data_IF_092644147271
#
_entry.id   IF_092644147271
#
_cell.length_a   1.000
_cell.length_b   1.000
_cell.length_c   1.000
_cell.angle_alpha   90.00
_cell.angle_beta   90.00
_cell.angle_gamma   90.00
#
_symmetry.space_group_name_H-M   'P 1'
#
loop_
_entity.id
_entity.type
_entity.pdbx_description
1 polymer ?
#
# COMPACT_ATOMS: atom_id res chain seq x y z
N UNK A 1 -31.11 -54.71 19.48
CA UNK A 1 -31.98 -54.22 18.20
C UNK A 1 -32.22 -52.85 18.21
N UNK A 2 -32.11 -53.16 16.99
CA UNK A 2 -32.14 -51.63 16.77
C UNK A 2 -33.45 -50.42 17.61
N UNK A 3 -33.49 -49.67 18.32
CA UNK A 3 -34.17 -48.61 18.71
C UNK A 3 -34.64 -47.70 17.63
N UNK A 4 -35.86 -48.41 16.51
CA UNK A 4 -36.22 -46.94 16.16
C UNK A 4 -37.06 -46.46 16.95
N UNK A 5 -36.62 -45.03 16.22
CA UNK A 5 -37.57 -43.98 17.44
C UNK A 5 -36.38 -43.59 18.63
N UNK A 6 -35.18 -43.95 18.95
CA UNK A 6 -34.46 -43.66 19.92
C UNK A 6 -34.06 -42.04 20.13
N UNK A 7 -34.10 -41.05 19.09
CA UNK A 7 -34.14 -39.85 19.11
C UNK A 7 -35.34 -39.09 19.24
N UNK A 8 -35.46 -37.74 19.89
CA UNK A 8 -36.02 -36.71 19.41
C UNK A 8 -36.51 -35.86 18.86
N UNK A 9 -37.34 -35.73 18.59
CA UNK A 9 -37.65 -34.80 17.00
C UNK A 9 -36.69 -33.36 17.33
N UNK A 10 -36.33 -32.80 18.42
CA UNK A 10 -35.83 -32.25 18.82
C UNK A 10 -34.15 -32.12 18.55
N UNK A 11 -34.47 -33.64 18.83
CA UNK A 11 -32.24 -34.14 18.18
C UNK A 11 -32.23 -34.30 17.33
N UNK A 12 -33.48 -34.72 16.40
CA UNK A 12 -33.33 -35.39 15.10
C UNK A 12 -33.15 -34.03 14.10
N UNK A 13 -33.89 -33.08 14.38
CA UNK A 13 -33.70 -31.52 13.93
C UNK A 13 -32.43 -31.10 13.96
N UNK A 14 -31.80 -31.39 15.18
CA UNK A 14 -30.64 -30.75 15.08
C UNK A 14 -29.51 -31.66 14.49
N UNK A 15 -29.11 -32.76 14.47
CA UNK A 15 -28.57 -33.47 13.55
C UNK A 15 -28.97 -33.21 12.17
N UNK A 16 -30.14 -32.80 11.78
CA UNK A 16 -30.53 -33.02 10.45
C UNK A 16 -29.84 -31.22 9.95
N UNK A 17 -30.01 -30.65 10.35
CA UNK A 17 -29.31 -29.02 10.23
C UNK A 17 -27.99 -28.96 10.39
N UNK A 18 -27.04 -29.80 11.33
CA UNK A 18 -26.29 -29.95 11.39
C UNK A 18 -25.38 -30.42 10.15
N UNK A 19 -26.20 -31.75 9.55
CA UNK A 19 -25.62 -32.30 8.23
C UNK A 19 -25.35 -31.06 7.55
N UNK A 20 -26.40 -30.41 6.80
CA UNK A 20 -26.12 -29.19 6.45
C UNK A 20 -25.40 -28.23 5.91
N UNK A 21 -24.92 -27.68 7.81
CA UNK A 21 -24.01 -27.18 7.85
C UNK A 21 -22.38 -27.54 8.07
N UNK A 22 -22.09 -28.81 8.39
CA UNK A 22 -20.81 -29.39 8.69
C UNK A 22 -20.39 -29.85 7.15
N UNK A 23 -18.88 -28.84 7.29
CA UNK A 23 -18.02 -29.29 5.85
C UNK A 23 -17.34 -30.70 5.53
N UNK A 24 -17.22 -30.83 7.09
CA UNK A 24 -15.99 -32.56 7.10
C UNK A 24 -16.84 -33.52 7.00
N UNK A 25 -16.56 -34.07 6.07
CA UNK A 25 -16.81 -35.18 5.18
C UNK A 25 -16.88 -36.53 6.65
N UNK A 26 -16.26 -36.30 7.42
CA UNK A 26 -15.91 -37.79 8.58
C UNK A 26 -17.11 -37.23 9.75
N UNK A 27 -17.48 -35.87 9.77
CA UNK A 27 -18.83 -35.48 10.75
C UNK A 27 -19.71 -35.43 10.38
N UNK A 28 -19.97 -35.43 8.92
CA UNK A 28 -21.52 -35.49 8.43
C UNK A 28 -21.74 -37.22 8.23
N UNK A 29 -20.57 -38.04 7.95
CA UNK A 29 -20.50 -39.71 7.64
C UNK A 29 -21.40 -40.13 9.33
N UNK A 30 -20.64 -39.49 10.45
CA UNK A 30 -21.44 -39.72 11.43
C UNK A 30 -22.79 -39.37 12.18
N UNK A 31 -23.02 -37.74 11.81
CA UNK A 31 -24.59 -37.83 11.71
C UNK A 31 -25.41 -38.46 10.90
N UNK A 32 -24.91 -39.23 10.13
CA UNK A 32 -25.74 -39.98 8.78
C UNK A 32 -26.39 -41.60 10.10
N UNK A 33 -24.95 -42.05 10.40
CA UNK A 33 -24.81 -42.74 11.52
C UNK A 33 -26.10 -43.01 12.31
N UNK A 34 -25.92 -41.77 13.03
CA UNK A 34 -27.74 -41.50 13.71
C UNK A 34 -28.84 -41.87 13.43
N UNK A 35 -29.23 -41.05 12.38
CA UNK A 35 -29.87 -40.52 11.42
C UNK A 35 -30.58 -42.28 11.23
N UNK A 36 -29.66 -42.89 10.40
CA UNK A 36 -30.07 -44.31 9.85
C UNK A 36 -30.55 -44.95 10.84
N UNK A 37 -29.75 -45.12 12.41
CA UNK A 37 -29.91 -46.00 13.57
C UNK A 37 -31.68 -45.41 13.71
N UNK A 38 -31.77 -44.40 13.99
CA UNK A 38 -33.16 -43.78 14.43
C UNK A 38 -34.27 -44.38 13.28
N UNK A 39 -34.15 -44.37 12.23
CA UNK A 39 -34.83 -44.75 10.77
C UNK A 39 -35.40 -46.36 10.95
N UNK A 40 -34.06 -46.86 12.32
CA UNK A 40 -34.25 -48.50 12.84
C UNK A 40 -33.41 -49.34 11.27
N UNK A 41 -32.35 -49.07 11.13
CA UNK A 41 -31.27 -49.50 10.06
C UNK A 41 -30.89 -50.61 11.38
N UNK A 42 -30.17 -51.65 10.82
CA UNK A 42 -28.74 -51.99 11.66
C UNK A 42 -27.71 -51.30 10.77
N UNK A 43 -26.52 -52.17 11.99
CA UNK A 43 -25.11 -51.74 11.72
C UNK A 43 -24.72 -52.03 9.99
N UNK A 44 -24.75 -53.12 9.93
CA UNK A 44 -24.61 -53.65 8.79
C UNK A 44 -25.05 -52.86 7.49
N UNK A 45 -26.40 -52.90 7.75
CA UNK A 45 -27.17 -52.01 6.66
C UNK A 45 -26.42 -50.59 6.21
N UNK A 46 -26.22 -50.05 7.69
CA UNK A 46 -25.69 -48.18 7.55
C UNK A 46 -24.36 -48.61 7.07
N UNK A 47 -23.65 -49.51 7.47
CA UNK A 47 -22.32 -49.62 6.64
C UNK A 47 -21.86 -49.52 5.81
N UNK A 48 -23.29 -50.88 4.92
CA UNK A 48 -23.49 -51.31 3.42
C UNK A 48 -23.50 -49.48 2.78
N UNK A 49 -24.32 -48.32 3.27
CA UNK A 49 -24.98 -47.39 2.82
C UNK A 49 -24.12 -46.62 2.90
N UNK A 50 -23.40 -46.03 4.07
CA UNK A 50 -22.29 -45.51 4.08
C UNK A 50 -20.89 -45.71 3.83
N UNK A 51 -21.14 -46.72 3.01
CA UNK A 51 -19.52 -47.51 2.60
C UNK A 51 -18.13 -47.41 3.58
N UNK A 52 -18.79 -47.67 4.92
CA UNK A 52 -17.87 -47.94 5.92
C UNK A 52 -17.86 -49.18 6.84
N UNK A 53 -16.98 -49.56 7.84
CA UNK A 53 -16.96 -50.86 8.58
C UNK A 53 -18.02 -50.92 9.55
N UNK A 54 -18.82 -52.27 9.71
CA UNK A 54 -19.63 -52.20 10.61
C UNK A 54 -19.14 -51.96 12.10
N UNK A 55 -17.82 -51.81 12.67
CA UNK A 55 -17.02 -51.83 13.32
C UNK A 55 -16.78 -50.09 14.06
N UNK A 56 -16.99 -49.27 12.28
CA UNK A 56 -17.28 -48.06 12.06
C UNK A 56 -18.19 -47.08 13.14
N UNK A 57 -19.34 -48.00 12.46
CA UNK A 57 -20.47 -47.77 12.58
C UNK A 57 -20.94 -48.06 14.25
N UNK A 58 -20.36 -49.24 14.95
CA UNK A 58 -20.89 -49.62 16.04
C UNK A 58 -20.07 -48.64 16.99
N UNK A 59 -18.47 -48.27 16.84
CA UNK A 59 -18.08 -47.43 18.00
C UNK A 59 -18.72 -46.02 17.92
N UNK A 60 -19.14 -45.29 16.77
CA UNK A 60 -19.20 -44.33 16.69
C UNK A 60 -20.98 -44.45 17.61
N UNK A 61 -21.49 -45.23 17.30
CA UNK A 61 -23.42 -45.36 17.78
C UNK A 61 -23.73 -45.71 19.49
N UNK A 62 -21.98 -46.16 19.94
CA UNK A 62 -22.10 -46.21 21.58
C UNK A 62 -21.22 -44.57 22.22
N UNK A 63 -20.18 -44.58 21.10
CA UNK A 63 -19.67 -43.57 22.00
C UNK A 63 -19.77 -42.01 21.42
N UNK A 64 -20.94 -41.82 20.55
CA UNK A 64 -20.71 -40.27 19.98
C UNK A 64 -22.15 -39.75 20.89
N UNK A 65 -22.22 -38.67 20.95
CA UNK A 65 -23.23 -37.59 21.63
C UNK A 65 -23.90 -37.32 20.84
N UNK A 66 -25.03 -37.69 20.46
CA UNK A 66 -26.09 -37.14 18.95
C UNK A 66 -26.37 -35.57 19.77
N UNK A 67 -26.35 -35.00 20.75
CA UNK A 67 -26.88 -33.89 21.04
C UNK A 67 -25.48 -32.86 20.95
N UNK A 68 -24.39 -33.43 20.75
CA UNK A 68 -23.20 -32.67 20.95
C UNK A 68 -21.99 -33.37 19.22
N UNK A 69 -22.85 -32.33 17.64
CA UNK A 69 -21.84 -32.71 17.04
C UNK A 69 -20.32 -32.91 17.22
N UNK A 70 -19.62 -32.03 18.23
CA UNK A 70 -17.92 -31.77 18.70
C UNK A 70 -18.06 -32.72 19.04
N UNK A 71 -18.70 -33.85 19.32
CA UNK A 71 -18.27 -34.77 20.07
C UNK A 71 -18.01 -35.80 19.00
N UNK A 72 -18.56 -35.93 18.00
CA UNK A 72 -18.22 -36.76 16.49
C UNK A 72 -17.26 -36.30 16.18
N UNK A 73 -16.00 -35.58 16.61
CA UNK A 73 -14.98 -35.44 15.80
C UNK A 73 -13.61 -36.79 16.79
N UNK A 74 -13.12 -36.74 15.69
CA UNK A 74 -11.73 -37.63 16.42
C UNK A 74 -11.00 -37.23 16.70
N UNK A 75 -10.96 -36.94 18.62
CA UNK A 75 -10.07 -36.89 19.20
C UNK A 75 -8.46 -36.75 18.99
N UNK A 76 -8.38 -37.85 18.14
CA UNK A 76 -6.60 -38.16 17.74
C UNK A 76 -6.21 -37.28 17.27
N UNK A 77 -7.06 -36.86 16.29
CA UNK A 77 -7.10 -35.06 15.41
C UNK A 77 -6.05 -33.93 16.26
N UNK A 78 -5.89 -34.18 17.36
CA UNK A 78 -4.57 -33.19 18.28
C UNK A 78 -3.44 -33.95 17.28
N UNK A 79 -2.81 -33.47 16.30
CA UNK A 79 -1.82 -33.58 15.87
C UNK A 79 -0.61 -33.72 16.62
N UNK A 80 0.66 -34.65 16.24
CA UNK A 80 1.64 -34.60 16.30
C UNK A 80 2.55 -33.87 17.70
N UNK A 81 2.87 -34.09 18.98
CA UNK A 81 3.17 -33.28 19.88
C UNK A 81 4.28 -32.06 19.18
N UNK A 82 3.26 -30.82 19.69
CA UNK A 82 4.24 -29.45 18.96
C UNK A 82 5.35 -29.21 19.57
N UNK A 83 6.57 -29.63 19.26
CA UNK A 83 7.60 -29.02 20.01
C UNK A 83 7.94 -27.83 20.43
N UNK A 84 6.76 -27.09 19.64
CA UNK A 84 6.85 -25.02 20.20
C UNK A 84 5.48 -25.11 21.01
N UNK A 85 6.00 -24.75 22.54
CA UNK A 85 4.60 -25.10 23.48
C UNK A 85 4.25 -23.15 23.25
N UNK A 86 2.96 -23.30 23.59
CA UNK A 86 2.46 -21.95 23.97
C UNK A 86 3.40 -20.53 24.46
N UNK A 87 4.05 -21.42 25.57
CA UNK A 87 5.28 -20.39 26.15
C UNK A 87 6.07 -19.86 24.90
N UNK A 88 6.92 -20.95 24.00
CA UNK A 88 7.91 -20.58 23.36
C UNK A 88 7.25 -19.76 22.09
N UNK A 89 5.93 -19.92 21.61
CA UNK A 89 5.55 -18.83 20.80
C UNK A 89 5.09 -17.74 21.19
N UNK A 90 4.53 -17.45 22.62
CA UNK A 90 5.03 -15.99 23.25
C UNK A 90 6.22 -15.52 23.29
N UNK A 91 7.24 -15.86 23.79
CA UNK A 91 8.76 -15.93 23.71
C UNK A 91 8.96 -15.74 21.92
N UNK A 92 8.75 -16.04 21.10
CA UNK A 92 9.03 -16.02 19.72
C UNK A 92 8.62 -14.05 19.64
N UNK A 93 7.49 -14.18 19.82
CA UNK A 93 6.65 -13.02 19.08
C UNK A 93 7.15 -11.87 19.86
N UNK A 94 7.41 -11.79 21.48
CA UNK A 94 8.17 -11.02 21.63
C UNK A 94 9.65 -10.43 21.21
N UNK A 95 10.42 -11.69 20.92
CA UNK A 95 11.45 -11.84 20.25
C UNK A 95 11.82 -10.92 19.17
N UNK A 96 10.97 -11.11 18.27
CA UNK A 96 10.80 -10.69 16.89
C UNK A 96 10.45 -9.38 17.12
N UNK A 97 9.40 -8.88 17.49
CA UNK A 97 9.73 -7.28 17.74
C UNK A 97 10.74 -6.57 18.35
N UNK A 98 11.62 -7.08 18.69
CA UNK A 98 13.04 -6.42 18.95
C UNK A 98 13.71 -6.43 18.67
N UNK A 99 15.02 -5.27 18.41
CA UNK A 99 16.33 -5.33 18.02
C UNK A 99 17.30 -6.58 18.07
N UNK A 100 17.86 -7.19 17.39
CA UNK A 100 18.90 -7.96 17.84
C UNK A 100 20.12 -7.69 18.48
N UNK A 101 20.41 -6.20 18.66
CA UNK A 101 21.35 -5.16 19.42
C UNK A 101 21.00 -5.84 20.74
N UNK A 102 19.63 -5.35 21.26
CA UNK A 102 18.83 -5.22 22.51
C UNK A 102 19.49 -6.24 23.15
N UNK A 103 19.97 -7.87 22.46
CA UNK A 103 20.10 -9.05 22.61
C UNK A 103 21.57 -9.38 22.80
N UNK A 104 22.74 -8.36 22.78
CA UNK A 104 23.66 -8.33 22.68
C UNK A 104 24.63 -9.13 21.11
N UNK A 105 23.87 -9.21 20.08
CA UNK A 105 24.17 -9.31 18.81
C UNK A 105 25.23 -8.63 17.53
N UNK A 106 25.65 -8.68 16.90
CA UNK A 106 26.40 -7.48 16.14
C UNK A 106 25.56 -7.63 14.75
N UNK A 107 24.64 -8.67 14.58
CA UNK A 107 23.42 -8.02 13.47
C UNK A 107 22.39 -7.17 13.42
N UNK A 108 21.81 -6.23 12.77
CA UNK A 108 20.56 -5.52 12.82
C UNK A 108 19.39 -5.78 12.46
N UNK A 109 19.29 -7.66 11.99
CA UNK A 109 18.04 -7.85 11.75
C UNK A 109 17.80 -9.46 12.13
N UNK A 110 16.68 -10.32 12.35
CA UNK A 110 16.29 -11.12 12.31
C UNK A 110 16.08 -12.13 11.22
N UNK A 111 16.31 -13.43 11.20
CA UNK A 111 15.96 -13.99 9.85
C UNK A 111 15.83 -15.39 10.72
N UNK A 112 14.66 -16.00 10.30
CA UNK A 112 14.36 -17.38 10.67
C UNK A 112 15.11 -18.39 10.86
N UNK A 113 16.02 -18.21 10.91
CA UNK A 113 17.70 -18.86 10.95
C UNK A 113 17.80 -18.18 12.54
N UNK A 114 18.52 -17.26 12.63
CA UNK A 114 19.01 -16.50 13.96
C UNK A 114 17.36 -16.36 15.17
N UNK A 115 16.31 -16.26 14.90
CA UNK A 115 15.33 -16.84 15.46
C UNK A 115 15.13 -18.17 16.34
N UNK A 116 15.83 -18.95 15.41
CA UNK A 116 16.12 -20.26 15.55
C UNK A 116 17.02 -20.48 16.55
N UNK A 117 18.08 -19.86 16.32
CA UNK A 117 19.35 -19.99 16.99
C UNK A 117 19.08 -19.22 18.65
N UNK A 118 18.53 -18.42 18.44
CA UNK A 118 18.37 -17.40 19.71
C UNK A 118 17.14 -18.29 20.57
N UNK A 119 16.11 -18.78 20.03
CA UNK A 119 15.46 -18.98 20.83
C UNK A 119 15.75 -21.06 21.51
N UNK A 120 16.48 -21.20 20.52
CA UNK A 120 17.38 -22.38 20.96
C UNK A 120 18.12 -22.49 22.34
N UNK A 121 18.62 -21.59 22.45
CA UNK A 121 19.66 -20.69 23.16
C UNK A 121 18.52 -20.71 24.63
N UNK A 122 17.51 -19.79 24.82
CA UNK A 122 16.84 -19.40 25.72
C UNK A 122 16.41 -20.45 26.13
N UNK A 123 15.52 -21.33 24.98
CA UNK A 123 14.27 -22.51 25.95
C UNK A 123 14.59 -23.67 25.95
N UNK A 124 15.64 -24.00 25.06
CA UNK A 124 16.32 -24.90 24.65
C UNK A 124 15.66 -26.08 23.63
N UNK A 125 14.31 -25.80 23.04
CA UNK A 125 13.55 -25.97 22.32
C UNK A 125 14.71 -25.79 21.27
N UNK A 126 14.79 -26.78 20.30
CA UNK A 126 15.60 -26.63 18.92
C UNK A 126 14.25 -26.67 17.94
N UNK A 127 14.02 -26.14 17.26
CA UNK A 127 13.06 -25.80 15.70
C UNK A 127 13.84 -25.62 15.34
N UNK A 128 13.35 -25.93 13.41
CA UNK A 128 13.95 -25.36 12.38
C UNK A 128 13.66 -23.85 11.96
N UNK A 129 14.26 -23.36 10.61
CA UNK A 129 13.73 -21.82 10.54
C UNK A 129 12.20 -22.24 9.77
N UNK A 130 12.13 -23.24 9.08
CA UNK A 130 11.12 -23.74 8.42
C UNK A 130 9.87 -23.76 9.54
N UNK A 131 9.90 -24.16 10.60
CA UNK A 131 9.16 -24.45 11.77
C UNK A 131 8.73 -22.70 12.04
N UNK A 132 10.20 -22.13 12.71
CA UNK A 132 9.91 -20.40 13.12
C UNK A 132 8.61 -19.92 12.62
N UNK A 133 9.15 -19.66 11.01
CA UNK A 133 8.82 -19.31 10.34
C UNK A 133 7.14 -19.42 9.63
N UNK A 134 6.83 -20.85 9.75
CA UNK A 134 5.27 -21.18 9.94
C UNK A 134 4.68 -20.94 11.06
N UNK A 135 5.48 -20.57 12.22
CA UNK A 135 4.73 -20.27 13.37
C UNK A 135 4.07 -18.62 12.96
N UNK A 136 5.38 -17.61 12.59
CA UNK A 136 5.33 -16.61 12.55
C UNK A 136 4.20 -16.07 11.32
N UNK A 137 4.06 -17.04 10.25
CA UNK A 137 2.83 -16.93 8.95
C UNK A 137 1.61 -17.14 10.11
N UNK A 138 1.28 -18.26 10.80
CA UNK A 138 0.02 -18.22 11.61
C UNK A 138 -0.28 -17.34 12.50
N UNK A 139 0.53 -16.38 13.23
CA UNK A 139 0.22 -15.24 13.99
C UNK A 139 0.67 -13.89 12.92
N UNK A 140 0.09 -14.15 11.46
CA UNK A 140 -0.36 -12.80 10.92
C UNK A 140 1.31 -12.16 10.40
N UNK A 141 2.29 -12.68 10.84
CA UNK A 141 3.89 -11.59 10.52
C UNK A 141 4.39 -11.70 9.40
N UNK A 142 4.80 -11.11 8.33
CA UNK A 142 4.76 -11.21 7.09
C UNK A 142 7.11 -10.61 7.18
N UNK A 143 7.57 -11.13 6.39
CA UNK A 143 9.39 -11.39 6.19
C UNK A 143 8.86 -10.29 4.72
N UNK A 144 8.78 -8.88 5.29
CA UNK A 144 9.43 -7.71 4.67
C UNK A 144 10.24 -7.23 4.44
N UNK A 145 10.82 -6.36 3.18
CA UNK A 145 12.20 -5.32 3.16
C UNK A 145 11.68 -4.32 4.26
N UNK A 146 12.30 -3.75 5.39
CA UNK A 146 12.61 -2.38 6.41
C UNK A 146 12.68 -1.32 5.83
N UNK A 147 11.80 -0.47 6.03
CA UNK A 147 11.80 1.13 5.57
C UNK A 147 13.23 1.70 5.87
N UNK A 148 13.68 2.66 5.29
CA UNK A 148 13.97 4.23 5.58
C UNK A 148 12.97 4.83 5.83
N UNK A 149 13.28 4.88 7.24
CA UNK A 149 12.44 6.06 8.07
C UNK A 149 13.46 6.90 8.10
N UNK A 150 12.57 8.41 7.94
CA UNK A 150 13.25 9.79 8.13
C UNK A 150 12.60 10.24 8.99
N UNK A 151 11.38 9.71 9.86
CA UNK A 151 10.35 10.35 10.96
C UNK A 151 11.34 11.07 11.95
N UNK A 152 12.72 10.55 12.24
CA UNK A 152 13.31 11.10 13.63
C UNK A 152 14.45 12.35 12.94
N UNK A 153 14.29 12.93 11.74
CA UNK A 153 14.98 13.77 11.26
C UNK A 153 13.85 15.11 11.15
N UNK A 154 12.15 14.75 11.24
CA UNK A 154 11.32 15.41 11.25
C UNK A 154 10.62 16.43 12.20
N UNK A 155 10.88 17.57 12.15
CA UNK A 155 10.07 18.59 12.96
C UNK A 155 9.00 18.44 12.97
N UNK A 156 7.71 17.42 14.03
CA UNK A 156 6.24 16.89 13.99
C UNK A 156 5.95 18.60 14.29
N UNK A 157 6.12 19.77 15.06
CA UNK A 157 5.25 20.74 15.26
C UNK A 157 5.67 21.69 14.05
N UNK A 158 6.54 22.02 12.88
CA UNK A 158 6.67 22.62 12.24
C UNK A 158 5.89 21.67 10.54
N UNK A 159 5.65 20.41 11.00
CA UNK A 159 5.39 19.38 9.81
C UNK A 159 3.30 20.15 10.47
N UNK A 160 3.04 20.03 11.44
CA UNK A 160 1.68 20.52 11.75
C UNK A 160 1.74 21.94 11.54
N UNK A 161 2.29 22.79 11.63
CA UNK A 161 1.44 24.22 11.11
C UNK A 161 1.34 24.81 10.17
N UNK A 162 2.78 23.80 9.34
CA UNK A 162 3.10 24.12 7.79
C UNK A 162 1.74 23.56 7.13
N UNK A 163 1.08 22.24 7.43
CA UNK A 163 -0.09 21.53 7.69
C UNK A 163 -1.82 22.08 7.32
N UNK A 164 -1.46 22.82 9.07
CA UNK A 164 -2.53 23.73 9.04
C UNK A 164 -2.68 24.97 8.10
N UNK A 165 -1.72 25.81 8.25
CA UNK A 165 -1.42 26.93 6.83
C UNK A 165 -1.55 26.34 5.41
N UNK A 166 -1.19 25.17 4.72
CA UNK A 166 -1.92 24.45 3.59
C UNK A 166 -3.26 24.12 3.48
N UNK A 167 -3.66 23.58 4.69
CA UNK A 167 -5.05 23.43 4.41
C UNK A 167 -5.49 24.79 4.37
N UNK A 168 -5.58 25.61 4.82
CA UNK A 168 -6.36 26.84 4.76
C UNK A 168 -6.39 27.49 3.40
N UNK A 169 -4.98 27.30 2.69
CA UNK A 169 -4.86 27.61 1.48
C UNK A 169 -5.47 26.83 0.61
N UNK A 170 -5.85 25.58 0.45
CA UNK A 170 -6.54 24.49 -0.18
C UNK A 170 -7.97 25.04 -0.13
N UNK A 171 -8.79 25.45 1.21
CA UNK A 171 -9.77 25.52 1.63
C UNK A 171 -10.38 26.76 0.14
N UNK A 172 -9.62 28.03 0.85
CA UNK A 172 -9.97 29.00 0.02
C UNK A 172 -9.62 29.05 -1.80
N UNK A 173 -8.72 28.59 -1.80
CA UNK A 173 -8.47 28.06 -3.12
C UNK A 173 -9.37 27.48 -3.92
N UNK A 174 -10.21 25.84 -3.39
CA UNK A 174 -11.45 25.18 -3.60
C UNK A 174 -12.18 25.66 -4.01
N UNK A 175 -13.35 26.80 -2.66
CA UNK A 175 -14.01 27.66 -2.61
C UNK A 175 -14.09 28.96 -3.80
N UNK A 176 -12.98 29.71 -3.98
CA UNK A 176 -12.73 30.92 -4.43
C UNK A 176 -11.00 31.02 -5.45
N UNK A 177 -11.15 29.71 -6.88
CA UNK A 177 -10.04 29.73 -7.61
C UNK A 177 -9.29 31.34 -8.30
N UNK A 178 -10.45 31.82 -8.34
CA UNK A 178 -9.93 33.32 -8.78
C UNK A 178 -9.15 34.24 -7.27
N UNK A 179 -9.41 34.10 -6.44
CA UNK A 179 -8.80 34.65 -5.46
C UNK A 179 -7.40 33.91 -4.89
N UNK A 180 -7.41 32.90 -4.69
CA UNK A 180 -6.03 31.76 -4.38
C UNK A 180 -6.12 30.86 -5.21
N UNK A 181 -5.04 30.48 -6.01
CA UNK A 181 -4.38 29.12 -6.54
C UNK A 181 -3.04 28.61 -6.05
N UNK A 182 -3.32 27.70 -5.33
CA UNK A 182 -2.21 26.42 -4.99
C UNK A 182 -1.37 25.92 -6.26
N UNK A 183 -0.27 26.22 -5.54
CA UNK A 183 0.70 25.20 -7.05
C UNK A 183 1.76 24.28 -6.36
N UNK A 184 1.60 23.31 -6.91
CA UNK A 184 3.01 22.39 -6.23
C UNK A 184 4.08 22.21 -7.26
N UNK A 185 5.01 22.74 -7.12
CA UNK A 185 5.93 22.46 -8.00
C UNK A 185 7.13 21.73 -7.68
N UNK A 186 7.75 21.32 -8.64
CA UNK A 186 9.16 20.61 -8.52
C UNK A 186 10.23 20.15 -9.91
N UNK A 187 10.87 19.75 -10.12
CA UNK A 187 11.74 19.11 -10.52
C UNK A 187 11.76 17.46 -10.76
N UNK A 188 11.63 17.24 -11.90
CA UNK A 188 11.50 15.76 -12.05
C UNK A 188 12.03 15.39 -13.49
N UNK A 189 13.43 14.45 -13.56
CA UNK A 189 13.83 13.49 -14.64
C UNK A 189 13.34 12.58 -15.32
N UNK A 190 13.26 12.12 -16.60
CA UNK A 190 12.91 11.76 -17.41
C UNK A 190 14.16 11.18 -18.21
N UNK A 191 14.73 9.42 -18.12
CA UNK A 191 15.57 8.84 -18.50
C UNK A 191 15.60 8.13 -19.58
N UNK A 192 16.15 8.23 -20.72
CA UNK A 192 15.97 7.75 -22.30
C UNK A 192 16.37 5.54 -22.03
N UNK A 193 16.78 5.59 -20.53
CA UNK A 193 17.08 4.23 -20.37
C UNK A 193 15.99 3.55 -19.93
N UNK A 194 15.41 2.35 -20.68
CA UNK A 194 14.36 1.58 -20.47
C UNK A 194 14.23 1.26 -18.48
N UNK A 195 13.08 1.83 -18.31
CA UNK A 195 12.29 1.64 -16.86
C UNK A 195 12.39 0.55 -16.29
N UNK A 196 12.52 -0.50 -15.76
CA UNK A 196 12.19 -1.42 -15.14
C UNK A 196 10.87 -1.45 -14.39
N UNK A 197 9.34 -2.32 -14.22
CA UNK A 197 8.57 -2.36 -12.99
C UNK A 197 8.51 -3.64 -12.98
N UNK A 198 7.37 -3.81 -11.89
CA UNK A 198 7.27 -5.12 -11.32
C UNK A 198 6.33 -5.75 -12.60
N UNK A 199 6.33 -6.96 -12.97
CA UNK A 199 5.53 -7.42 -14.45
C UNK A 199 4.92 -9.01 -13.87
N UNK A 200 3.67 -9.34 -14.62
CA UNK A 200 3.12 -10.86 -14.19
C UNK A 200 3.72 -11.66 -14.55
N UNK A 201 4.41 -12.80 -14.77
CA UNK A 201 5.21 -14.27 -15.00
C UNK A 201 4.87 -15.12 -14.83
N UNK A 202 4.62 -16.31 -15.17
CA UNK A 202 4.78 -17.57 -14.62
C UNK A 202 5.63 -17.86 -13.45
N UNK A 203 4.66 -18.61 -12.71
CA UNK A 203 5.81 -19.21 -11.36
C UNK A 203 7.15 -19.93 -11.77
N UNK A 204 7.70 -19.43 -11.37
CA UNK A 204 9.76 -20.13 -12.05
C UNK A 204 9.76 -19.72 -12.88
N UNK A 205 9.47 -18.46 -13.94
CA UNK A 205 10.10 -18.10 -15.50
C UNK A 205 9.88 -16.99 -15.14
N UNK A 206 11.01 -16.02 -15.56
CA UNK A 206 11.80 -14.68 -15.60
C UNK A 206 11.73 -14.22 -17.08
N UNK A 207 10.83 -12.86 -16.92
CA UNK A 207 10.33 -12.32 -18.38
C UNK A 207 11.79 -11.51 -18.18
N UNK A 208 11.59 -11.55 -19.97
CA UNK A 208 12.67 -11.09 -19.94
C UNK A 208 12.20 -9.63 -21.17
N UNK A 209 13.17 -8.71 -20.57
CA UNK A 209 12.68 -7.53 -21.53
C UNK A 209 13.75 -6.56 -22.26
N UNK A 210 13.77 -5.86 -23.32
CA UNK A 210 14.96 -5.81 -24.06
C UNK A 210 15.16 -4.47 -23.21
N UNK A 211 16.33 -4.40 -22.75
CA UNK A 211 16.55 -3.26 -22.27
C UNK A 211 17.33 -2.61 -23.11
N UNK A 212 17.51 -1.57 -23.59
CA UNK A 212 18.51 -0.58 -24.38
C UNK A 212 18.89 0.40 -23.20
N UNK A 213 20.14 0.29 -23.19
CA UNK A 213 21.21 1.30 -21.92
C UNK A 213 21.32 2.55 -22.63
N UNK A 214 20.55 3.09 -23.26
CA UNK A 214 20.65 4.33 -24.35
C UNK A 214 20.78 5.60 -22.91
N UNK A 215 21.96 6.42 -23.48
CA UNK A 215 22.06 7.72 -22.74
C UNK A 215 21.45 8.72 -22.93
N UNK A 216 21.26 9.55 -22.02
CA UNK A 216 20.14 10.87 -21.80
C UNK A 216 19.03 10.62 -20.70
N UNK A 217 18.66 12.23 -21.07
CA UNK A 217 18.07 12.60 -19.94
C UNK A 217 16.79 13.83 -19.76
N UNK A 218 15.90 13.94 -19.98
CA UNK A 218 14.66 15.04 -20.02
C UNK A 218 14.54 15.61 -18.54
N UNK A 219 14.98 16.92 -17.95
CA UNK A 219 14.66 17.57 -17.31
C UNK A 219 13.05 18.56 -16.86
N UNK A 220 12.70 18.17 -16.83
CA UNK A 220 10.89 18.94 -16.60
C UNK A 220 11.10 19.89 -15.11
N UNK A 221 10.63 21.11 -15.09
CA UNK A 221 10.42 21.56 -13.54
C UNK A 221 8.45 21.90 -14.28
N UNK A 222 7.77 21.95 -13.02
CA UNK A 222 6.53 22.68 -13.14
C UNK A 222 5.76 22.35 -11.97
N UNK A 223 4.38 22.48 -12.08
CA UNK A 223 3.44 22.81 -11.19
C UNK A 223 2.05 21.53 -11.24
N UNK A 224 1.99 21.63 -10.11
CA UNK A 224 0.35 20.97 -10.33
C UNK A 224 -0.69 21.81 -9.94
N UNK A 225 -1.72 22.92 -10.53
CA UNK A 225 -2.71 23.40 -9.76
C UNK A 225 -3.65 22.69 -8.75
N UNK A 226 -3.99 22.58 -7.48
CA UNK A 226 -4.58 22.10 -6.55
C UNK A 226 -6.20 22.21 -6.56
N UNK A 227 -6.60 22.98 -7.32
CA UNK A 227 -7.76 23.30 -7.43
C UNK A 227 -9.00 22.18 -8.58
N UNK A 228 -8.09 22.51 -9.70
CA UNK A 228 -8.70 22.03 -11.06
C UNK A 228 -7.55 20.60 -11.30
N UNK A 229 -6.61 20.46 -10.74
CA UNK A 229 -5.46 19.31 -10.90
C UNK A 229 -4.89 20.21 -12.20
N UNK A 230 -5.07 21.20 -12.64
CA UNK A 230 -4.08 21.95 -14.13
C UNK A 230 -3.06 21.60 -14.19
N UNK A 231 -2.09 20.98 -14.96
CA UNK A 231 -0.64 20.79 -15.06
C UNK A 231 -0.23 21.90 -15.72
N UNK A 232 1.48 22.83 -15.81
CA UNK A 232 1.64 23.13 -16.54
C UNK A 232 3.39 22.53 -15.68
N UNK A 233 4.23 22.36 -17.20
CA UNK A 233 5.33 21.49 -16.98
C UNK A 233 6.35 22.02 -17.85
N UNK A 234 7.40 22.30 -17.70
CA UNK A 234 8.48 23.16 -19.13
C UNK A 234 9.67 22.00 -18.61
N UNK A 235 10.08 22.26 -20.25
CA UNK A 235 11.55 21.46 -20.29
C UNK A 235 13.03 22.10 -20.20
N UNK A 236 13.55 22.13 -19.38
CA UNK A 236 14.53 22.83 -18.50
C UNK A 236 16.04 22.25 -19.22
N UNK A 237 16.97 23.00 -19.91
CA UNK A 237 18.26 22.60 -19.43
C UNK A 237 19.21 22.05 -18.73
N UNK A 238 18.90 23.10 -17.73
CA UNK A 238 19.34 23.11 -16.42
C UNK A 238 18.23 23.52 -14.55
N UNK A 239 18.32 22.63 -13.72
CA UNK A 239 17.87 23.12 -12.83
C UNK A 239 18.90 24.54 -12.02
N UNK A 240 18.46 25.34 -12.03
CA UNK A 240 19.15 26.72 -11.62
C UNK A 240 18.27 27.61 -11.22
N UNK A 241 18.83 28.45 -10.56
CA UNK A 241 17.71 29.67 -9.92
C UNK A 241 17.70 30.77 -10.85
N UNK A 242 18.36 31.03 -12.11
CA UNK A 242 17.43 31.82 -13.07
C UNK A 242 16.44 30.95 -14.18
N UNK A 243 16.59 29.62 -14.78
CA UNK A 243 15.84 28.80 -15.20
C UNK A 243 14.51 29.04 -14.01
N UNK A 244 14.69 28.70 -12.69
CA UNK A 244 13.37 28.38 -11.70
C UNK A 244 12.68 29.98 -12.33
N UNK A 245 13.10 31.30 -11.86
CA UNK A 245 12.59 32.57 -11.76
C UNK A 245 12.09 32.65 -13.59
N UNK A 246 12.67 32.18 -14.45
CA UNK A 246 12.39 32.03 -15.77
C UNK A 246 11.23 31.21 -16.01
N UNK A 247 10.82 30.23 -15.61
CA UNK A 247 9.46 29.39 -15.82
C UNK A 247 8.31 29.90 -14.78
N UNK A 248 8.60 30.64 -13.21
CA UNK A 248 7.49 31.00 -12.70
C UNK A 248 6.82 31.92 -13.57
N UNK A 249 7.80 33.07 -14.15
CA UNK A 249 7.37 33.84 -14.67
C UNK A 249 6.62 33.48 -15.98
N UNK A 250 6.82 32.61 -17.11
CA UNK A 250 5.76 31.77 -17.95
C UNK A 250 4.41 31.55 -17.41
N UNK A 251 4.31 30.79 -16.27
CA UNK A 251 3.46 30.47 -15.28
C UNK A 251 2.96 31.58 -15.01
N UNK A 252 3.48 33.10 -14.23
CA UNK A 252 2.35 33.99 -14.43
C UNK A 252 1.78 34.85 -15.32
N UNK A 253 1.91 34.82 -16.31
CA UNK A 253 1.43 35.10 -18.27
C UNK A 253 1.00 34.72 -18.08
N UNK A 254 1.13 32.95 -18.27
CA UNK A 254 -0.42 31.83 -18.77
C UNK A 254 -1.19 32.28 -17.80
N UNK A 255 -1.32 32.64 -16.11
CA UNK A 255 -2.24 32.58 -15.41
C UNK A 255 -3.04 33.68 -15.84
N UNK A 256 -2.20 35.29 -16.24
CA UNK A 256 -2.69 36.32 -16.24
C UNK A 256 -3.61 36.13 -17.62
N UNK A 257 -3.21 35.24 -18.71
CA UNK A 257 -3.72 35.06 -20.41
C UNK A 257 -4.75 34.45 -19.55
N UNK A 258 -5.09 33.28 -19.09
CA UNK A 258 -6.17 32.58 -18.14
C UNK A 258 -7.36 33.82 -17.88
N UNK A 259 -7.13 34.71 -16.70
CA UNK A 259 -7.20 35.91 -15.92
C UNK A 259 -8.27 36.31 -16.97
N UNK A 260 -7.66 37.20 -18.16
CA UNK A 260 -7.73 37.87 -19.43
C UNK A 260 -9.09 37.44 -20.04
N UNK A 261 -8.95 35.84 -20.39
CA UNK A 261 -10.09 34.66 -21.11
C UNK A 261 -11.11 35.01 -20.18
N UNK A 262 -10.81 35.34 -19.04
CA UNK A 262 -12.29 35.12 -18.40
C UNK A 262 -13.07 37.14 -18.60
N UNK A 263 -12.43 37.66 -19.17
CA UNK A 263 -13.09 38.48 -19.37
C UNK A 263 -12.72 39.55 -18.63
N UNK A 264 -11.88 39.88 -17.81
CA UNK A 264 -10.84 40.82 -16.71
C UNK A 264 -10.06 41.03 -17.48
N UNK A 265 -9.97 42.87 -16.83
CA UNK A 265 -9.04 43.72 -17.92
C UNK A 265 -7.58 42.90 -17.15
N UNK A 266 -6.69 43.33 -17.83
CA UNK A 266 -5.42 42.74 -18.07
C UNK A 266 -4.27 43.85 -17.45
N UNK A 267 -5.17 45.12 -16.70
CA UNK A 267 -4.44 46.05 -16.03
C UNK A 267 -4.53 45.84 -14.46
N UNK A 268 -5.63 45.30 -14.48
CA UNK A 268 -5.93 44.94 -12.98
C UNK A 268 -5.10 43.54 -12.48
N UNK A 269 -4.31 42.71 -13.10
CA UNK A 269 -4.34 41.61 -12.89
C UNK A 269 -3.34 41.74 -11.37
N UNK A 270 -2.51 43.04 -11.49
CA UNK A 270 -1.27 42.61 -10.45
C UNK A 270 -2.23 42.92 -8.94
N UNK A 271 -3.02 43.63 -8.71
CA UNK A 271 -4.35 43.70 -7.56
C UNK A 271 -5.25 42.85 -7.26
N UNK A 272 -5.85 42.93 -8.47
CA UNK A 272 -7.62 41.50 -8.55
C UNK A 272 -7.06 40.83 -8.97
N UNK A 273 -5.79 40.68 -9.46
CA UNK A 273 -5.56 38.55 -10.07
C UNK A 273 -5.30 37.55 -8.85
N UNK A 274 -5.49 36.48 -8.76
CA UNK A 274 -5.53 35.51 -7.76
C UNK A 274 -4.08 35.81 -7.26
N UNK A 275 -4.34 35.18 -5.97
CA UNK A 275 -2.75 34.77 -4.99
C UNK A 275 -2.56 33.56 -5.36
N UNK A 276 -0.91 33.62 -6.01
CA UNK A 276 -0.26 32.00 -6.66
C UNK A 276 0.50 31.58 -5.66
N UNK A 277 -0.10 30.95 -4.52
CA UNK A 277 0.69 30.07 -3.98
C UNK A 277 1.53 28.84 -4.25
N UNK A 278 3.01 29.25 -4.61
CA UNK A 278 3.85 28.35 -5.12
C UNK A 278 4.35 27.49 -3.57
N UNK A 279 4.03 25.85 -4.07
CA UNK A 279 4.65 25.09 -2.49
C UNK A 279 6.33 24.25 -3.36
N UNK A 280 6.94 24.73 -2.50
CA UNK A 280 8.62 24.36 -2.80
C UNK A 280 9.25 23.77 -1.74
N UNK A 281 10.16 22.72 -2.34
CA UNK A 281 11.03 21.72 -1.87
C UNK A 281 11.96 22.90 -0.93
N UNK A 282 13.34 22.21 0.19
CA UNK A 282 13.58 23.07 0.65
C UNK A 282 15.41 23.30 -0.39
N UNK A 283 15.03 23.07 -1.97
CA UNK A 283 16.45 23.24 -2.59
C UNK A 283 17.08 24.67 -2.59
N UNK A 284 18.91 25.02 -2.60
CA UNK A 284 19.38 26.18 -2.22
C UNK A 284 18.97 26.80 -3.29
N UNK A 285 18.81 26.37 -4.15
CA UNK A 285 18.37 27.53 -5.30
C UNK A 285 17.01 27.89 -5.79
N UNK A 286 15.99 27.56 -5.16
CA UNK A 286 14.68 28.27 -4.54
C UNK A 286 14.98 29.24 -3.53
N UNK A 287 15.70 29.27 -2.46
CA UNK A 287 16.32 30.39 -1.26
C UNK A 287 17.31 30.87 -1.73
N UNK A 288 17.98 31.48 -2.86
CA UNK A 288 18.48 32.34 -2.84
C UNK A 288 18.09 34.10 -3.05
N UNK A 289 18.45 34.75 -1.87
CA UNK A 289 17.96 36.07 -1.66
C UNK A 289 18.03 36.82 -2.46
N UNK A 290 18.70 37.22 -3.46
CA UNK A 290 18.31 37.77 -4.67
C UNK A 290 17.28 37.16 -5.82
N UNK A 291 16.97 35.87 -5.92
CA UNK A 291 16.05 35.58 -6.34
C UNK A 291 14.46 35.22 -6.16
N UNK A 292 14.67 35.20 -4.88
CA UNK A 292 13.32 35.42 -4.02
C UNK A 292 12.93 36.92 -3.93
N UNK A 293 13.45 38.08 -3.96
CA UNK A 293 13.99 39.35 -4.45
C UNK A 293 13.56 39.86 -5.46
N UNK A 294 13.85 39.53 -6.26
CA UNK A 294 13.37 39.56 -8.50
C UNK A 294 12.06 38.67 -8.18
N UNK A 295 11.93 37.89 -7.54
CA UNK A 295 10.23 36.96 -8.00
C UNK A 295 9.60 38.27 -7.17
N UNK A 296 9.51 38.38 -6.19
CA UNK A 296 8.34 39.12 -5.42
C UNK A 296 8.38 40.72 -5.46
N UNK A 297 9.53 41.46 -6.34
CA UNK A 297 9.47 42.51 -7.33
C UNK A 297 8.63 42.41 -8.81
N UNK A 298 8.98 41.48 -9.22
CA UNK A 298 8.38 41.55 -10.85
C UNK A 298 7.18 40.19 -10.67
N UNK A 299 6.79 39.54 -10.00
CA UNK A 299 5.52 38.65 -9.89
C UNK A 299 4.95 38.86 -8.31
N UNK A 300 4.10 40.03 -8.59
CA UNK A 300 3.59 40.21 -7.29
C UNK A 300 2.18 39.27 -6.64
N UNK A 301 2.11 38.46 -7.63
CA UNK A 301 1.20 37.73 -7.23
C UNK A 301 1.41 36.03 -7.02
N UNK A 302 2.75 36.25 -6.73
CA UNK A 302 3.68 34.91 -6.37
C UNK A 302 3.66 35.22 -4.94
N UNK A 303 3.03 34.05 -4.29
CA UNK A 303 3.60 33.72 -3.01
C UNK A 303 4.84 32.48 -2.91
N UNK A 304 6.01 32.43 -2.29
CA UNK A 304 6.66 30.89 -2.48
C UNK A 304 6.37 30.52 -1.02
N UNK A 305 6.22 29.06 -0.54
CA UNK A 305 6.22 28.71 0.15
C UNK A 305 6.81 26.93 0.47
N UNK A 306 7.69 26.98 1.33
CA UNK A 306 8.00 25.93 1.13
C UNK A 306 8.27 24.78 2.47
N UNK A 307 8.17 23.70 1.62
CA UNK A 307 7.58 22.37 2.69
C UNK A 307 8.51 22.44 4.11
N UNK A 308 7.72 21.41 5.13
CA UNK A 308 9.35 21.49 6.19
C UNK A 308 9.83 20.46 6.00
N UNK A 309 11.64 20.26 6.66
CA UNK A 309 12.57 19.30 6.01
C UNK A 309 12.11 18.00 6.07
N UNK A 310 12.07 17.15 4.84
CA UNK A 310 12.05 15.72 4.77
C UNK A 310 10.54 15.53 5.11
N UNK A 311 9.43 17.11 4.56
CA UNK A 311 8.51 16.09 4.18
C UNK A 311 7.39 16.09 2.42
N UNK A 312 8.39 15.12 2.19
CA UNK A 312 7.96 15.38 0.42
C UNK A 312 6.62 14.95 0.03
N UNK A 313 5.74 14.12 1.10
CA UNK A 313 4.70 13.45 1.20
C UNK A 313 3.91 14.59 1.30
N UNK A 314 3.72 16.11 1.61
CA UNK A 314 2.92 17.29 0.96
C UNK A 314 2.80 17.57 -0.02
N UNK A 315 3.71 17.04 -0.95
CA UNK A 315 3.87 17.60 -2.07
C UNK A 315 3.78 16.87 -3.62
N UNK A 316 2.05 17.35 -4.03
CA UNK A 316 1.30 16.60 -4.55
C UNK A 316 1.93 16.06 -6.40
N UNK A 317 2.96 16.95 -6.48
CA UNK A 317 3.47 17.04 -7.93
C UNK A 317 4.46 15.76 -7.93
N UNK A 318 5.11 15.09 -7.14
CA UNK A 318 5.48 13.83 -6.87
C UNK A 318 4.46 12.59 -7.71
N UNK A 319 2.73 12.68 -7.50
CA UNK A 319 2.18 11.84 -7.54
C UNK A 319 1.98 11.73 -9.46
N UNK A 320 2.35 12.78 -9.71
CA UNK A 320 2.10 13.12 -11.39
C UNK A 320 3.21 12.70 -11.98
N UNK A 321 4.43 12.69 -11.57
CA UNK A 321 6.13 12.57 -11.58
C UNK A 321 5.98 10.60 -11.84
N UNK A 322 5.28 10.49 -10.50
CA UNK A 322 5.03 8.78 -10.76
C UNK A 322 4.07 8.33 -11.84
N UNK A 323 3.08 8.93 -11.89
CA UNK A 323 2.35 7.90 -12.71
C UNK A 323 3.07 8.19 -14.43
N UNK A 324 3.37 9.50 -14.41
CA UNK A 324 4.13 9.74 -15.89
C UNK A 324 5.37 8.47 -16.12
N UNK A 325 6.20 8.61 -14.83
CA UNK A 325 7.24 7.48 -15.35
C UNK A 325 6.95 6.02 -15.25
N UNK A 326 5.64 5.83 -14.56
CA UNK A 326 5.02 4.12 -14.87
C UNK A 326 4.53 4.37 -15.75
N UNK A 327 3.93 5.21 -16.54
CA UNK A 327 3.41 5.18 -18.20
C UNK A 327 4.76 4.78 -19.23
N UNK A 328 5.76 5.54 -18.97
CA UNK A 328 7.19 5.88 -19.68
C UNK A 328 7.66 3.98 -19.07
N UNK A 329 7.41 3.38 -18.13
CA UNK A 329 8.24 2.06 -18.06
C UNK A 329 7.79 1.14 -18.68
N UNK A 330 9.07 0.41 -19.46
CA UNK A 330 9.01 -0.45 -20.97
C UNK A 330 9.15 0.03 -22.00
N UNK A 331 8.79 1.38 -21.49
CA UNK A 331 8.61 2.06 -23.37
C UNK A 331 10.40 2.27 -24.32
N UNK A 332 10.30 1.97 -24.95
CA UNK A 332 11.67 2.33 -25.91
C UNK A 332 11.30 3.89 -26.47
N UNK A 333 13.19 4.50 -26.12
CA UNK A 333 12.44 6.01 -26.74
C UNK A 333 14.04 5.39 -27.74
N UNK A 334 13.34 6.31 -29.10
CA UNK A 334 14.96 6.49 -30.26
C UNK A 334 15.51 7.56 -29.84
N UNK A 335 15.07 8.68 -29.36
CA UNK A 335 16.22 9.92 -28.79
C UNK A 335 15.19 10.75 -27.99
N UNK A 336 16.18 11.26 -27.73
CA UNK A 336 15.58 12.91 -26.56
C UNK A 336 14.71 13.54 -27.07
N UNK A 337 14.10 13.34 -28.60
CA UNK A 337 12.82 14.26 -28.84
C UNK A 337 11.83 13.86 -28.59
N UNK A 338 11.97 12.57 -28.94
CA UNK A 338 10.78 11.21 -28.58
C UNK A 338 10.64 11.26 -27.69
N UNK A 339 11.32 10.94 -26.99
CA UNK A 339 11.03 11.18 -24.91
C UNK A 339 10.54 12.55 -24.29
N UNK A 340 11.00 13.78 -24.71
CA UNK A 340 10.25 15.05 -25.06
C UNK A 340 9.11 15.25 -25.53
N UNK A 341 8.67 14.94 -26.19
CA UNK A 341 7.22 14.97 -26.88
C UNK A 341 6.52 14.12 -26.35
N UNK A 342 6.84 12.97 -25.59
CA UNK A 342 6.12 12.07 -25.06
C UNK A 342 5.70 12.68 -23.57
N UNK A 343 7.10 13.29 -22.79
CA UNK A 343 6.39 13.64 -21.35
C UNK A 343 5.62 15.08 -21.71
N UNK A 344 5.84 15.68 -22.61
CA UNK A 344 5.19 16.94 -22.98
C UNK A 344 3.72 16.36 -23.16
N UNK A 345 3.33 15.17 -23.87
CA UNK A 345 2.10 14.82 -24.08
C UNK A 345 1.28 14.39 -22.49
N UNK A 346 1.97 13.96 -21.97
CA UNK A 346 1.49 13.11 -20.71
C UNK A 346 1.02 14.21 -19.78
N UNK A 347 1.79 15.40 -19.22
CA UNK A 347 2.03 16.33 -18.33
C UNK A 347 1.58 17.77 -18.70
N UNK A 348 1.47 18.07 -20.26
CA UNK A 348 0.59 19.40 -20.55
C UNK A 348 -0.84 18.85 -21.46
N UNK A 349 -0.84 18.14 -21.87
CA UNK A 349 -1.54 17.58 -23.12
C UNK A 349 -2.96 16.87 -23.00
N UNK A 350 -3.27 16.25 -21.32
CA UNK A 350 -4.34 15.63 -21.00
C UNK A 350 -3.56 13.98 -20.86
N UNK A 351 -2.25 13.79 -21.92
CA UNK A 351 -1.96 12.45 -21.75
C UNK A 351 -2.23 11.89 -20.68
N UNK A 352 -2.19 11.83 -19.77
CA UNK A 352 -1.96 11.07 -18.25
C UNK A 352 -3.28 10.98 -17.63
N UNK A 353 -3.95 10.03 -17.49
CA UNK A 353 -4.73 10.16 -16.47
C UNK A 353 -4.64 9.94 -15.29
N UNK A 354 -4.65 10.21 -13.58
CA UNK A 354 -4.52 10.13 -12.69
C UNK A 354 -5.50 9.67 -12.49
N UNK A 355 -5.90 8.62 -11.40
CA UNK A 355 -7.24 8.15 -10.39
C UNK A 355 -6.80 9.29 -9.20
N UNK A 356 -7.42 10.46 -8.49
CA UNK A 356 -7.16 11.27 -7.87
C UNK A 356 -7.77 10.81 -6.40
N UNK A 357 -9.02 9.66 -6.65
CA UNK A 357 -9.74 9.51 -5.42
C UNK A 357 -9.17 7.85 -4.78
N UNK A 358 -7.96 7.54 -5.61
CA UNK A 358 -6.95 6.40 -4.45
C UNK A 358 -6.66 7.15 -3.36
N UNK A 359 -6.63 6.91 -2.41
CA UNK A 359 -5.32 6.85 -1.05
C UNK A 359 -4.20 6.74 -1.43
N UNK A 360 -3.10 8.01 -1.90
CA UNK A 360 -1.84 7.49 -2.31
C UNK A 360 -0.95 6.98 -0.76
N UNK A 361 -0.43 6.28 -0.77
CA UNK A 361 0.55 5.99 -0.32
C UNK A 361 1.94 6.93 -0.96
N UNK A 362 1.90 7.98 -0.24
CA UNK A 362 3.51 8.64 -0.75
C UNK A 362 4.01 8.65 0.67
N UNK A 363 5.78 7.89 0.65
CA UNK A 363 5.92 7.52 1.24
C UNK A 363 6.05 6.80 2.57
N UNK A 364 4.51 6.71 3.20
CA UNK A 364 4.52 6.25 4.15
C UNK A 364 3.19 6.61 5.00
N UNK A 365 2.56 7.77 4.64
CA UNK A 365 1.39 8.97 4.67
C UNK A 365 0.55 8.29 3.55
N UNK A 366 -1.32 8.68 4.22
CA UNK A 366 -2.37 8.28 3.10
C UNK A 366 -2.19 9.67 2.84
N UNK A 367 -2.13 10.19 1.82
CA UNK A 367 -2.55 11.80 1.02
C UNK A 367 -3.84 11.36 0.87
N UNK A 368 -5.17 12.26 1.61
CA UNK A 368 -6.05 12.37 0.86
C UNK A 368 -6.33 13.59 -0.04
N UNK A 369 -6.36 12.89 -1.44
CA UNK A 369 -6.38 14.08 -2.55
C UNK A 369 -7.86 14.75 -3.12
N UNK A 370 -9.32 13.98 -2.22
CA UNK A 370 -10.43 14.32 -2.39
C UNK A 370 -10.35 15.94 -2.18
#
# INVERSE_FOLDING_TARGET
>A
MPSKNFLSEEERKYLQDALKIEKRSEVRERILIFLLENDGKNYQEIAVFLGCSPKTVAYWAVHGNPNNVDSLQDKRRKGNQTKATDKYIERLLEVVDKNPEDFGYDFGRWTGQRLSEHLEKETGIKLSKSQVVRILKRKKYSYIWGKYSLEDKQNQEQRKAFKEKLEHYIEIGKENPELVQVWFWDECGFILRVIRRKTWTKKGKRKKVKGERRRGRVNIMGGIRYSDKKRRCFVIKKGDSETFCEQLKKLWEEIKNEWVSKGNDEKDFKECGPKIIIILDNASFHKKKEIVEKIEKNLPNIRLEYLPVYSPDYNLIELVWNSAKEYIAYRNFENKEQLEKTVNYLLNEGGLVINWSKKFKNKGELINVS
#
